data_IF_185536449309
#
_entry.id   IF_185536449309
#
_cell.length_a   1.000
_cell.length_b   1.000
_cell.length_c   1.000
_cell.angle_alpha   90.00
_cell.angle_beta   90.00
_cell.angle_gamma   90.00
#
_symmetry.space_group_name_H-M   'P 1'
#
loop_
_entity.id
_entity.type
_entity.pdbx_description
1 polymer ?
#
# COMPACT_ATOMS: atom_id res chain seq x y z
N UNK A 1 -1.09 -10.28 -10.87
CA UNK A 1 -0.95 -12.11 -10.44
C UNK A 1 -1.56 -12.26 -9.35
N UNK A 2 -2.64 -13.10 -9.05
CA UNK A 2 -3.62 -13.71 -7.83
C UNK A 2 -2.87 -14.38 -7.23
N UNK A 3 -1.94 -14.44 -6.04
CA UNK A 3 -1.72 -15.64 -4.98
C UNK A 3 -2.59 -15.57 -3.70
N UNK A 4 -2.37 -16.20 -2.92
CA UNK A 4 -3.46 -16.53 -1.25
C UNK A 4 -2.00 -16.75 -0.15
N UNK A 5 -2.11 -16.12 0.29
CA UNK A 5 -0.62 -16.23 1.31
C UNK A 5 -1.38 -16.00 2.37
N UNK A 6 -1.28 -17.04 3.63
CA UNK A 6 -1.77 -16.44 5.37
C UNK A 6 -3.28 -15.82 5.39
N UNK A 7 -3.92 -17.30 4.67
CA UNK A 7 -5.04 -16.41 3.91
C UNK A 7 -5.68 -14.81 3.68
N UNK A 8 -4.55 -14.13 3.20
CA UNK A 8 -4.99 -13.31 2.55
C UNK A 8 -4.83 -13.33 0.71
N UNK A 9 -5.58 -12.91 0.05
CA UNK A 9 -5.52 -12.65 -1.28
C UNK A 9 -4.69 -11.43 -1.67
N UNK A 10 -3.65 -11.95 -2.45
CA UNK A 10 -2.35 -10.99 -2.83
C UNK A 10 -2.27 -10.53 -4.09
N UNK A 11 -2.45 -9.32 -4.12
CA UNK A 11 -2.41 -8.74 -5.55
C UNK A 11 -1.44 -7.97 -6.27
N UNK A 12 -0.90 -8.38 -6.92
CA UNK A 12 0.29 -7.29 -7.69
C UNK A 12 0.10 -6.77 -8.65
N UNK A 13 -0.30 -4.81 -8.73
CA UNK A 13 -0.64 -4.03 -9.38
C UNK A 13 0.70 -3.37 -10.18
N UNK A 14 0.82 -2.66 -11.00
CA UNK A 14 1.57 -1.96 -11.55
C UNK A 14 1.00 -0.51 -11.69
N UNK A 15 1.70 0.78 -10.98
CA UNK A 15 1.53 2.14 -11.40
C UNK A 15 1.82 2.33 -12.83
N UNK A 16 0.54 2.28 -14.01
CA UNK A 16 0.49 3.23 -14.99
C UNK A 16 -0.32 4.12 -15.59
N UNK A 17 0.28 5.06 -15.99
CA UNK A 17 -1.02 6.20 -16.90
C UNK A 17 -1.87 5.63 -17.64
N UNK A 18 -1.30 4.58 -18.96
CA UNK A 18 -2.05 4.35 -19.85
C UNK A 18 -2.98 3.19 -19.55
N UNK A 19 -2.76 2.68 -18.29
CA UNK A 19 -3.95 1.76 -17.80
C UNK A 19 -4.35 2.19 -16.48
N UNK A 20 -5.49 1.37 -16.30
CA UNK A 20 -6.73 1.79 -15.38
C UNK A 20 -6.16 1.03 -14.08
N UNK A 21 -5.49 1.12 -13.56
CA UNK A 21 -4.62 0.75 -12.07
C UNK A 21 -5.70 0.48 -10.83
N UNK A 22 -6.37 1.82 -10.92
CA UNK A 22 -7.56 2.03 -9.81
C UNK A 22 -8.24 1.17 -9.92
N UNK A 23 -9.22 0.13 -11.04
CA UNK A 23 -9.87 -0.24 -11.32
C UNK A 23 -9.62 -1.61 -10.91
N UNK A 24 -8.39 -2.11 -10.28
CA UNK A 24 -7.30 -3.01 -10.22
C UNK A 24 -7.06 -3.17 -8.41
N UNK A 25 -7.42 -2.33 -7.88
CA UNK A 25 -7.68 -2.18 -6.31
C UNK A 25 -9.12 -2.47 -5.97
N UNK A 26 -9.27 -2.99 -4.11
CA UNK A 26 -9.79 -3.21 -3.70
C UNK A 26 -10.76 -1.77 -3.33
N UNK A 27 -11.95 -1.71 -2.81
CA UNK A 27 -12.71 -0.87 -1.86
C UNK A 27 -12.91 -0.99 -0.51
N UNK A 28 -12.54 -1.78 -0.07
CA UNK A 28 -12.76 -2.19 1.83
C UNK A 28 -11.90 -3.53 2.09
N UNK A 29 -11.21 -3.58 3.30
CA UNK A 29 -10.57 -4.97 3.74
C UNK A 29 -9.19 -4.91 3.47
N UNK A 30 -8.76 -4.01 2.79
CA UNK A 30 -7.03 -4.24 2.45
C UNK A 30 -5.99 -3.53 2.69
N UNK A 31 -5.14 -3.56 2.57
CA UNK A 31 -3.94 -3.27 2.71
C UNK A 31 -3.07 -2.67 1.82
N UNK A 32 -2.36 -2.03 1.65
CA UNK A 32 -1.36 -1.36 0.53
C UNK A 32 0.15 -1.56 1.25
N UNK A 33 0.66 -2.09 0.24
CA UNK A 33 2.03 -2.01 -0.29
C UNK A 33 2.81 -1.56 -0.92
N UNK A 34 2.82 -0.27 -0.50
CA UNK A 34 3.47 1.08 -1.62
C UNK A 34 4.90 0.74 -2.23
N UNK A 35 5.62 0.10 -3.24
CA UNK A 35 6.95 0.30 -3.29
C UNK A 35 7.40 1.38 -4.25
N UNK A 36 8.00 2.04 -3.67
CA UNK A 36 8.61 3.78 -4.42
C UNK A 36 10.34 3.55 -4.30
N UNK A 37 11.04 4.26 -5.24
CA UNK A 37 12.15 4.19 -5.42
C UNK A 37 12.81 5.57 -5.97
N UNK A 38 12.10 6.17 -6.36
CA UNK A 38 12.64 7.84 -7.19
C UNK A 38 11.63 7.80 -8.04
N UNK A 39 10.06 8.34 -7.58
CA UNK A 39 9.30 8.59 -8.29
C UNK A 39 9.15 10.02 -7.62
N UNK A 40 8.56 10.98 -8.89
CA UNK A 40 8.18 12.37 -8.61
C UNK A 40 6.90 12.44 -7.66
N UNK A 41 6.94 13.54 -6.74
CA UNK A 41 5.98 13.63 -5.43
C UNK A 41 5.05 13.95 -6.40
N UNK A 42 4.01 14.41 -7.41
CA UNK A 42 2.77 15.02 -8.19
C UNK A 42 2.21 12.96 -8.41
N UNK A 43 2.89 11.90 -8.96
CA UNK A 43 2.74 10.66 -8.83
C UNK A 43 2.19 9.89 -7.28
N UNK A 44 3.08 10.29 -6.10
CA UNK A 44 2.44 10.11 -5.02
C UNK A 44 1.56 10.65 -4.37
N UNK A 45 1.50 11.72 -4.87
CA UNK A 45 -0.11 12.69 -4.19
C UNK A 45 -0.86 11.93 -5.04
N UNK A 46 -0.76 11.56 -6.36
CA UNK A 46 -1.86 11.29 -6.87
C UNK A 46 -2.32 9.57 -6.43
N UNK A 47 -1.39 8.46 -6.35
CA UNK A 47 -1.53 7.69 -5.48
C UNK A 47 -2.36 7.67 -3.81
N UNK A 48 -1.49 7.95 -3.10
CA UNK A 48 -1.62 8.44 -1.70
C UNK A 48 -3.65 8.69 -2.06
N UNK A 49 -3.91 9.93 -2.63
CA UNK A 49 -5.21 10.15 -2.52
C UNK A 49 -6.13 9.25 -2.85
N UNK A 50 -5.58 8.43 -3.75
CA UNK A 50 -6.75 7.30 -4.63
C UNK A 50 -6.71 6.39 -4.01
N UNK A 51 -5.79 5.91 -2.78
CA UNK A 51 -5.90 4.83 -2.29
C UNK A 51 -6.87 5.36 -1.25
N UNK A 52 -6.66 6.14 -0.44
CA UNK A 52 -7.50 6.34 0.65
C UNK A 52 -9.12 6.76 -0.27
N UNK A 53 -8.93 7.05 -0.84
CA UNK A 53 -10.92 7.36 -1.56
C UNK A 53 -11.30 5.86 -1.84
N UNK A 54 -10.33 4.83 -1.46
CA UNK A 54 -10.51 3.19 -1.44
C UNK A 54 -11.03 2.67 -0.39
N UNK A 55 -10.70 3.05 0.59
CA UNK A 55 -10.85 2.46 1.59
C UNK A 55 -9.77 1.88 2.56
N UNK A 56 -8.77 1.94 2.18
CA UNK A 56 -7.34 1.30 2.28
C UNK A 56 -7.72 1.28 3.87
N UNK A 57 -7.08 0.32 4.79
CA UNK A 57 -7.07 0.31 6.38
C UNK A 57 -5.72 0.39 6.67
N UNK A 58 -4.86 -0.01 5.97
CA UNK A 58 -3.34 0.01 6.11
C UNK A 58 -2.36 0.32 5.03
N UNK A 59 -1.51 1.27 5.32
CA UNK A 59 -0.55 1.25 4.34
C UNK A 59 1.21 1.02 4.81
N UNK A 60 1.67 0.29 3.81
CA UNK A 60 3.02 -0.23 4.44
C UNK A 60 4.23 0.59 3.27
N UNK A 61 4.69 1.51 3.79
CA UNK A 61 5.82 1.88 1.98
C UNK A 61 7.17 0.96 2.19
N UNK A 62 7.68 0.58 0.85
CA UNK A 62 8.71 -0.31 0.93
C UNK A 62 9.60 0.47 -0.32
N UNK A 63 11.14 0.03 0.04
CA UNK A 63 11.85 1.11 -1.24
C UNK A 63 12.79 2.19 -0.64
N UNK A 64 13.62 2.93 -1.68
CA UNK A 64 14.09 3.45 -1.32
C UNK A 64 13.79 5.23 -0.64
N UNK A 65 12.51 5.17 -1.34
CA UNK A 65 11.57 6.26 -0.62
C UNK A 65 10.86 5.76 0.20
N UNK A 66 10.37 5.05 0.62
CA UNK A 66 9.50 4.45 1.73
C UNK A 66 9.26 5.57 2.80
N UNK A 67 10.08 6.41 3.82
CA UNK A 67 10.31 7.34 4.79
C UNK A 67 9.55 8.12 3.71
N UNK A 68 9.94 8.44 3.08
CA UNK A 68 9.54 10.38 2.38
C UNK A 68 8.11 9.81 2.30
N UNK A 69 7.70 8.76 1.41
CA UNK A 69 6.26 8.23 1.18
C UNK A 69 5.37 8.04 2.06
N UNK A 70 5.41 7.71 3.47
CA UNK A 70 5.45 7.34 4.80
C UNK A 70 5.14 8.83 5.17
N UNK A 71 5.82 10.12 5.23
CA UNK A 71 5.66 11.08 5.61
C UNK A 71 4.45 11.86 5.04
N UNK A 72 4.77 12.12 3.61
CA UNK A 72 3.55 12.31 2.86
C UNK A 72 1.89 11.86 3.20
N UNK A 73 1.96 10.47 3.57
CA UNK A 73 0.74 9.74 3.95
C UNK A 73 0.35 10.14 4.90
N UNK A 74 0.90 10.29 5.92
CA UNK A 74 0.45 11.31 7.28
C UNK A 74 0.55 12.77 7.20
N UNK A 75 0.84 13.58 6.09
CA UNK A 75 0.38 14.42 5.90
C UNK A 75 -0.75 14.78 5.60
N UNK A 76 -0.93 13.47 4.29
CA UNK A 76 -2.25 13.83 3.42
C UNK A 76 -3.67 13.52 4.50
N UNK A 77 -3.33 12.41 5.41
CA UNK A 77 -4.28 12.02 6.41
C UNK A 77 -4.75 13.07 7.66
N UNK A 78 -3.28 13.73 7.99
CA UNK A 78 -3.74 14.68 9.09
C UNK A 78 -4.56 15.91 8.36
N UNK A 79 -4.22 16.47 7.16
CA UNK A 79 -5.27 17.42 5.96
C UNK A 79 -6.44 17.29 6.13
N UNK A 80 -6.78 15.99 6.09
CA UNK A 80 -7.87 15.58 5.30
C UNK A 80 -9.08 15.80 6.87
N UNK A 81 -8.00 15.39 8.18
CA UNK A 81 -8.46 15.27 9.30
C UNK A 81 -9.14 16.47 10.27
N UNK A 82 -8.24 17.79 9.49
CA UNK A 82 -8.38 19.57 10.23
C UNK A 82 -9.18 19.92 9.00
N UNK A 83 -9.20 19.62 7.78
CA UNK A 83 -9.72 20.26 7.01
C UNK A 83 -12.01 20.25 6.97
N UNK A 84 -12.13 21.73 7.62
CA UNK A 84 -13.11 21.63 8.34
C UNK A 84 -14.25 22.21 6.87
N UNK A 85 -13.93 23.31 6.20
CA UNK A 85 -14.44 23.84 5.06
C UNK A 85 -15.30 22.81 3.99
N UNK A 86 -14.28 22.16 3.22
CA UNK A 86 -14.60 21.80 2.30
C UNK A 86 -13.95 19.63 2.95
N UNK A 87 -14.23 19.42 4.09
CA UNK A 87 -13.85 17.95 4.17
C UNK A 87 -13.82 17.11 3.81
N UNK A 88 -12.51 16.49 3.27
CA UNK A 88 -11.94 15.44 2.11
C UNK A 88 -12.63 14.42 2.59
N UNK A 89 -12.78 13.47 1.81
CA UNK A 89 -12.83 11.95 2.04
C UNK A 89 -12.08 11.38 2.98
N UNK A 90 -12.35 10.55 4.21
CA UNK A 90 -11.35 10.07 4.81
C UNK A 90 -12.14 8.76 5.45
N UNK A 91 -11.77 7.68 5.29
CA UNK A 91 -12.31 6.21 5.96
C UNK A 91 -13.46 6.38 7.48
N UNK A 92 -14.08 5.49 7.57
CA UNK A 92 -14.75 5.71 9.22
C UNK A 92 -13.75 5.01 10.01
N UNK A 93 -12.79 3.95 9.36
CA UNK A 93 -11.59 3.34 9.86
C UNK A 93 -10.20 4.44 10.40
N UNK A 94 -9.24 4.03 11.18
CA UNK A 94 -8.37 4.50 11.71
C UNK A 94 -6.94 3.87 10.21
N UNK A 95 -6.45 4.75 9.55
CA UNK A 95 -5.31 4.20 8.72
C UNK A 95 -4.37 4.08 9.15
N UNK A 96 -3.65 2.58 9.47
CA UNK A 96 -2.26 1.96 9.86
C UNK A 96 -1.60 2.98 9.04
N UNK A 97 -0.04 3.51 9.33
CA UNK A 97 0.60 3.62 8.18
C UNK A 97 2.35 3.05 9.10
N UNK A 98 2.81 2.36 8.38
CA UNK A 98 4.38 1.83 8.25
C UNK A 98 5.55 2.20 7.20
N UNK A 99 6.49 2.26 7.40
CA UNK A 99 7.45 2.35 6.32
C UNK A 99 8.37 1.11 7.08
N UNK A 100 9.14 0.53 6.13
CA UNK A 100 10.45 0.02 6.33
C UNK A 100 11.43 -0.31 4.84
N UNK A 101 12.72 0.03 5.66
CA UNK A 101 13.96 -0.19 4.93
C UNK A 101 14.52 -0.92 4.36
N UNK A 102 13.86 -2.06 4.95
CA UNK A 102 13.97 -3.94 4.35
C UNK A 102 12.66 -3.98 3.31
N UNK A 103 13.34 -4.35 2.21
CA UNK A 103 12.45 -4.62 1.53
C UNK A 103 12.02 -5.72 1.83
N UNK A 104 12.37 -6.58 1.57
CA UNK A 104 12.03 -8.16 1.75
C UNK A 104 11.09 -8.13 3.13
N UNK A 105 11.59 -8.47 3.98
CA UNK A 105 11.03 -7.86 5.00
C UNK A 105 9.58 -7.29 5.35
N UNK A 106 9.67 -5.95 5.00
CA UNK A 106 8.56 -5.21 4.56
C UNK A 106 7.24 -6.10 4.05
N UNK A 107 7.76 -6.52 2.84
CA UNK A 107 6.36 -7.17 1.83
C UNK A 107 6.42 -8.25 2.96
N UNK A 108 6.98 -8.97 3.59
CA UNK A 108 6.77 -10.12 4.97
C UNK A 108 5.78 -9.93 5.54
N UNK A 109 6.45 -8.28 6.57
CA UNK A 109 5.66 -8.11 7.13
C UNK A 109 3.55 -7.55 7.26
N UNK A 110 3.93 -7.07 5.95
CA UNK A 110 2.66 -6.82 5.35
C UNK A 110 1.60 -7.93 5.03
N UNK A 111 2.12 -8.95 4.78
CA UNK A 111 0.93 -10.15 4.60
C UNK A 111 0.96 -11.27 5.81
N UNK A 112 2.14 -11.29 6.46
CA UNK A 112 2.24 -12.03 7.44
C UNK A 112 1.66 -11.68 9.29
N UNK A 113 2.10 -10.20 9.31
CA UNK A 113 2.03 -9.60 10.45
C UNK A 113 1.21 -8.54 10.69
N UNK A 114 1.30 -7.80 9.42
CA UNK A 114 0.35 -6.61 9.83
C UNK A 114 -1.08 -6.78 10.22
N UNK A 115 -1.69 -6.51 11.65
CA UNK A 115 -3.14 -6.82 12.03
C UNK A 115 -3.85 -5.76 12.44
N UNK A 116 -4.39 -5.48 11.98
CA UNK A 116 -5.83 -4.24 12.16
C UNK A 116 -6.93 -4.47 13.33
N UNK A 117 -7.05 -4.09 14.50
CA UNK A 117 -8.22 -4.52 15.54
C UNK A 117 -9.52 -4.22 15.27
N UNK A 118 -9.68 -3.14 13.96
CA UNK A 118 -11.27 -2.48 13.30
C UNK A 118 -11.34 -3.39 11.91
N UNK A 119 -10.17 -3.75 11.76
CA UNK A 119 -10.66 -4.25 10.16
C UNK A 119 -10.02 -5.67 9.69
N UNK A 120 -10.91 -6.54 9.32
CA UNK A 120 -9.81 -7.60 8.94
C UNK A 120 -9.31 -7.37 7.77
N UNK A 121 -7.74 -7.81 7.45
CA UNK A 121 -7.59 -7.95 6.37
C UNK A 121 -7.45 -8.51 5.46
N UNK A 122 -8.57 -9.10 4.32
CA UNK A 122 -8.35 -9.52 3.08
C UNK A 122 -7.53 -10.02 2.32
N UNK A 123 -7.05 -8.63 1.79
CA UNK A 123 -6.50 -8.17 0.44
C UNK A 123 -5.19 -7.36 0.35
N UNK A 124 -4.10 -8.01 0.14
CA UNK A 124 -2.95 -7.37 -0.09
C UNK A 124 -2.58 -6.56 -0.84
N UNK A 125 -2.54 -5.83 -1.31
CA UNK A 125 -1.94 -4.95 -2.60
C UNK A 125 -0.81 -4.40 -2.87
N UNK A 126 0.45 -5.30 -3.35
CA UNK A 126 1.11 -4.52 -4.05
C UNK A 126 1.67 -3.65 -4.51
N UNK A 127 1.73 -2.52 -4.58
CA UNK A 127 1.42 -1.28 -6.01
C UNK A 127 2.76 -1.17 -5.92
N UNK A 128 3.25 -1.70 -7.32
CA UNK A 128 4.54 -1.27 -7.49
C UNK A 128 4.45 0.23 -8.65
N UNK A 129 5.27 1.34 -7.94
CA UNK A 129 5.45 2.43 -8.71
C UNK A 129 6.79 2.12 -9.18
N UNK A 130 7.55 1.12 -9.61
CA UNK A 130 9.18 0.79 -9.81
C UNK A 130 9.03 0.92 -11.44
N UNK A 131 7.82 0.89 -12.26
CA UNK A 131 7.65 -0.25 -13.38
C UNK A 131 8.65 -1.35 -13.86
N UNK A 132 7.98 -1.87 -12.49
CA UNK A 132 8.59 -3.70 -12.63
C UNK A 132 9.80 -3.68 -12.33
N UNK A 133 11.20 -2.50 -11.73
CA UNK A 133 12.10 -2.65 -11.49
C UNK A 133 12.43 -3.40 -10.36
N UNK A 134 11.74 -3.37 -9.73
CA UNK A 134 11.67 -4.50 -8.16
C UNK A 134 10.53 -5.33 -8.30
N UNK A 135 10.46 -6.23 -9.92
CA UNK A 135 9.62 -7.34 -10.00
C UNK A 135 10.56 -8.31 -9.08
N UNK A 136 12.07 -8.98 -9.58
CA UNK A 136 12.36 -9.74 -8.82
C UNK A 136 12.61 -9.58 -7.33
N UNK A 137 12.76 -8.78 -6.92
CA UNK A 137 12.46 -8.11 -5.38
C UNK A 137 11.58 -8.77 -4.87
N UNK A 138 10.45 -8.22 -5.15
CA UNK A 138 9.11 -8.58 -5.07
C UNK A 138 8.57 -9.82 -4.95
N UNK A 139 8.89 -11.02 -6.06
CA UNK A 139 8.88 -12.37 -6.10
C UNK A 139 9.59 -12.77 -5.15
N UNK A 140 10.91 -12.36 -4.72
CA UNK A 140 11.80 -12.86 -3.64
C UNK A 140 10.86 -12.98 -2.19
N UNK A 141 10.06 -12.18 -1.98
CA UNK A 141 9.62 -11.49 -1.09
C UNK A 141 8.21 -12.10 -0.79
N UNK A 142 7.49 -12.96 -2.08
CA UNK A 142 6.26 -13.36 -1.57
C UNK A 142 6.85 -14.86 -1.33
N UNK A 143 8.04 -15.19 -2.18
CA UNK A 143 7.92 -16.90 -2.03
C UNK A 143 8.79 -17.33 -0.36
N UNK A 144 9.00 -16.11 0.26
CA UNK A 144 9.65 -16.38 1.47
C UNK A 144 8.10 -15.99 2.97
N UNK A 145 7.28 -15.35 2.19
CA UNK A 145 6.14 -15.01 3.20
C UNK A 145 5.27 -16.83 2.60
N UNK A 146 5.16 -17.29 1.64
CA UNK A 146 4.65 -18.41 1.34
C UNK A 146 5.25 -19.59 1.95
N UNK A 147 6.54 -19.57 2.29
CA UNK A 147 7.35 -20.11 3.10
C UNK A 147 6.80 -20.63 4.71
N UNK A 148 6.90 -19.17 4.99
CA UNK A 148 6.59 -18.97 6.47
C UNK A 148 5.60 -18.58 6.76
N UNK A 149 4.41 -18.86 6.47
CA UNK A 149 2.90 -18.64 6.45
C UNK A 149 2.43 -20.24 7.80
#
# INVERSE_FOLDING_TARGET
MARRINSRDILLVEYNTAQNWYAQIPIKNWLCVLVSDNRERRYLDEVISKIILKDVCWIATVGKQCEEVHDLIDEEIVFREVEEEDKPYLPSHAIMTTWHHDFEDGIWFSIIAANDDEVDIETVVILDMTNGERMADIQTALDKAEYDR
#
